data_IF_072977558286
#
_entry.id   IF_072977558286
#
_cell.length_a   1.000
_cell.length_b   1.000
_cell.length_c   1.000
_cell.angle_alpha   90.00
_cell.angle_beta   90.00
_cell.angle_gamma   90.00
#
_symmetry.space_group_name_H-M   'P 1'
#
loop_
_entity.id
_entity.type
_entity.pdbx_description
1 polymer ?
#
# COMPACT_ATOMS: atom_id res chain seq x y z
N UNK A 1 -12.56 -2.48 27.00
CA UNK A 1 -12.87 -3.83 27.40
C UNK A 1 -11.76 -4.39 26.46
N UNK A 2 -10.84 -4.95 27.10
CA UNK A 2 -9.45 -5.60 27.26
C UNK A 2 -9.51 -7.11 26.38
N UNK A 3 -8.51 -6.98 25.74
CA UNK A 3 -7.99 -8.09 24.29
C UNK A 3 -8.76 -9.36 24.88
N UNK A 4 -8.73 -10.17 26.07
CA UNK A 4 -9.01 -11.11 27.05
C UNK A 4 -10.39 -11.31 26.88
N UNK A 5 -11.12 -10.54 26.58
CA UNK A 5 -12.35 -10.61 26.72
C UNK A 5 -12.92 -11.28 24.94
N UNK A 6 -12.49 -10.83 24.18
CA UNK A 6 -12.71 -11.03 22.88
C UNK A 6 -12.57 -12.63 22.44
N UNK A 7 -11.39 -13.34 23.21
CA UNK A 7 -11.47 -15.02 22.79
C UNK A 7 -12.36 -16.17 23.99
N UNK A 8 -12.92 -15.72 24.49
CA UNK A 8 -13.84 -17.15 25.15
C UNK A 8 -14.99 -17.44 24.24
N UNK A 9 -15.50 -16.41 23.52
CA UNK A 9 -16.78 -16.49 22.42
C UNK A 9 -16.65 -17.65 21.45
N UNK A 10 -15.72 -17.39 20.79
CA UNK A 10 -15.21 -18.27 19.22
C UNK A 10 -15.34 -19.48 20.02
N UNK A 11 -14.70 -19.70 21.48
CA UNK A 11 -14.42 -21.45 21.76
C UNK A 11 -15.02 -22.30 21.41
N UNK A 12 -16.34 -22.01 21.57
CA UNK A 12 -17.24 -23.44 20.22
C UNK A 12 -16.91 -23.95 19.54
N UNK A 13 -15.75 -22.65 18.07
CA UNK A 13 -15.62 -22.91 17.02
C UNK A 13 -13.93 -23.05 16.78
N UNK A 14 -12.96 -22.72 17.88
CA UNK A 14 -11.95 -23.64 18.26
C UNK A 14 -11.38 -24.69 17.11
N UNK A 15 -11.90 -25.67 17.69
CA UNK A 15 -11.52 -26.44 16.91
C UNK A 15 -11.92 -26.65 15.68
N UNK A 16 -12.70 -26.34 15.26
CA UNK A 16 -13.27 -26.15 13.63
C UNK A 16 -11.98 -24.87 13.29
N UNK A 17 -11.70 -23.96 13.67
CA UNK A 17 -10.51 -22.81 13.20
C UNK A 17 -9.60 -23.82 12.85
N UNK A 18 -8.98 -24.51 13.55
CA UNK A 18 -7.61 -25.08 13.26
C UNK A 18 -8.10 -25.60 12.21
N UNK A 19 -8.89 -26.83 12.47
CA UNK A 19 -9.20 -27.81 10.97
C UNK A 19 -9.09 -26.82 9.69
N UNK A 20 -10.02 -25.79 9.64
CA UNK A 20 -10.67 -25.27 8.50
C UNK A 20 -9.21 -24.66 8.11
N UNK A 21 -8.12 -23.99 8.75
CA UNK A 21 -7.15 -23.48 8.11
C UNK A 21 -5.92 -24.14 8.13
N UNK A 22 -5.76 -25.76 8.81
CA UNK A 22 -4.52 -26.30 8.51
C UNK A 22 -4.39 -27.16 7.10
N UNK A 23 -3.44 -27.03 6.90
CA UNK A 23 -2.66 -27.02 5.26
C UNK A 23 -2.07 -28.81 5.36
N UNK A 24 -2.51 -29.43 6.49
CA UNK A 24 -2.22 -31.06 6.39
C UNK A 24 -3.71 -31.78 6.46
N UNK A 25 -5.02 -31.22 6.83
CA UNK A 25 -6.03 -31.67 6.96
C UNK A 25 -6.50 -31.88 5.67
N UNK A 26 -7.12 -33.01 5.44
CA UNK A 26 -7.91 -33.47 4.30
C UNK A 26 -9.32 -32.59 3.98
N UNK A 27 -8.98 -32.74 2.71
CA UNK A 27 -10.76 -31.71 1.84
C UNK A 27 -12.02 -32.13 2.92
N UNK A 28 -12.15 -33.47 2.60
CA UNK A 28 -13.07 -34.24 3.19
C UNK A 28 -13.40 -33.66 4.62
N UNK A 29 -12.27 -33.78 5.75
CA UNK A 29 -12.63 -33.40 6.70
C UNK A 29 -12.77 -32.08 7.18
N UNK A 30 -12.84 -31.51 6.23
CA UNK A 30 -12.52 -29.59 6.08
C UNK A 30 -13.88 -29.65 5.98
N UNK A 31 -14.54 -30.40 4.97
CA UNK A 31 -16.10 -30.36 4.66
C UNK A 31 -16.97 -30.63 5.63
N UNK A 32 -16.32 -31.73 6.16
CA UNK A 32 -17.27 -32.44 7.44
C UNK A 32 -17.45 -31.27 8.26
N UNK A 33 -16.56 -30.53 9.33
CA UNK A 33 -16.01 -29.85 9.82
C UNK A 33 -16.93 -28.32 9.53
N UNK A 34 -16.90 -27.77 8.39
CA UNK A 34 -17.63 -26.44 7.65
C UNK A 34 -19.57 -26.95 7.96
N UNK A 35 -19.50 -28.39 7.72
CA UNK A 35 -21.01 -28.58 7.81
C UNK A 35 -21.28 -28.69 9.48
N UNK A 36 -20.58 -28.93 10.46
CA UNK A 36 -20.69 -29.30 11.39
C UNK A 36 -20.47 -27.57 12.61
N UNK A 37 -20.02 -26.65 11.83
CA UNK A 37 -20.23 -25.36 12.14
C UNK A 37 -21.49 -24.82 11.55
N UNK A 38 -22.03 -25.52 10.40
CA UNK A 38 -23.29 -24.66 10.26
C UNK A 38 -24.40 -25.32 10.78
N UNK A 39 -24.40 -26.96 11.25
CA UNK A 39 -25.40 -27.04 12.24
C UNK A 39 -25.42 -27.02 13.61
N UNK A 40 -23.85 -26.12 13.77
CA UNK A 40 -23.91 -25.32 15.24
C UNK A 40 -24.49 -23.94 15.27
N UNK A 41 -24.51 -23.29 14.26
CA UNK A 41 -25.15 -21.82 14.04
C UNK A 41 -26.50 -22.31 14.51
N UNK A 42 -27.13 -22.69 13.53
CA UNK A 42 -28.65 -23.48 13.66
C UNK A 42 -29.36 -23.93 15.27
N UNK A 43 -28.12 -24.50 16.03
CA UNK A 43 -28.08 -24.95 17.46
C UNK A 43 -27.75 -23.60 18.67
N UNK A 44 -27.40 -22.74 18.00
CA UNK A 44 -26.81 -21.51 18.81
C UNK A 44 -28.31 -20.96 19.73
N UNK A 45 -27.81 -20.57 21.13
CA UNK A 45 -29.17 -19.77 21.68
C UNK A 45 -28.62 -18.44 21.76
N UNK A 46 -29.06 -17.74 20.33
CA UNK A 46 -28.79 -16.39 19.61
C UNK A 46 -29.43 -15.49 21.19
N UNK A 47 -30.02 -15.87 21.91
CA UNK A 47 -30.65 -14.74 22.79
C UNK A 47 -29.39 -14.32 23.92
N UNK A 48 -28.04 -15.29 24.24
CA UNK A 48 -27.32 -14.81 24.87
C UNK A 48 -25.91 -14.40 24.33
N UNK A 49 -25.99 -13.84 22.80
CA UNK A 49 -25.21 -13.01 21.76
C UNK A 49 -25.53 -11.42 21.75
N UNK A 50 -24.77 -10.77 21.44
CA UNK A 50 -25.02 -9.14 20.98
C UNK A 50 -24.84 -9.61 19.63
N UNK A 51 -25.71 -8.82 18.34
CA UNK A 51 -25.67 -8.56 17.33
C UNK A 51 -24.45 -8.79 17.00
N UNK A 52 -23.36 -7.93 17.08
CA UNK A 52 -22.08 -7.71 16.45
C UNK A 52 -21.47 -9.12 16.80
N UNK A 53 -21.56 -9.72 17.94
CA UNK A 53 -20.69 -11.28 17.81
C UNK A 53 -21.71 -12.06 16.87
N UNK A 54 -22.71 -12.41 16.53
CA UNK A 54 -23.68 -12.91 15.76
C UNK A 54 -23.22 -12.46 14.08
N UNK A 55 -22.91 -11.57 13.94
CA UNK A 55 -22.23 -11.04 12.25
C UNK A 55 -21.04 -11.47 12.50
N UNK A 56 -20.02 -11.36 13.40
CA UNK A 56 -18.91 -12.14 13.31
C UNK A 56 -18.81 -13.36 13.27
N UNK A 57 -19.97 -14.44 14.10
CA UNK A 57 -19.77 -15.37 13.61
C UNK A 57 -20.18 -15.78 12.38
N UNK A 58 -21.14 -15.10 11.25
CA UNK A 58 -21.76 -15.42 10.16
C UNK A 58 -20.52 -14.96 9.53
N UNK A 59 -20.06 -13.70 9.49
CA UNK A 59 -19.17 -13.38 8.36
C UNK A 59 -17.65 -14.69 8.06
N UNK A 60 -17.66 -14.96 9.77
CA UNK A 60 -16.41 -16.05 9.73
C UNK A 60 -16.70 -17.44 8.92
N UNK A 61 -17.96 -17.99 9.57
CA UNK A 61 -18.59 -19.21 8.83
C UNK A 61 -18.55 -19.04 7.45
N UNK A 62 -19.15 -18.04 6.71
CA UNK A 62 -19.33 -17.62 5.37
C UNK A 62 -17.78 -17.38 4.56
N UNK A 63 -16.82 -16.87 5.51
CA UNK A 63 -15.42 -17.11 4.87
C UNK A 63 -15.34 -18.28 4.07
N UNK A 64 -15.38 -19.65 5.66
CA UNK A 64 -14.58 -21.00 5.33
C UNK A 64 -15.45 -21.44 4.24
N UNK A 65 -16.98 -21.11 4.14
CA UNK A 65 -18.00 -21.79 3.45
C UNK A 65 -17.37 -20.95 1.72
N UNK A 66 -17.43 -20.22 1.47
CA UNK A 66 -16.70 -19.57 0.62
C UNK A 66 -14.66 -20.17 -0.04
N UNK A 67 -13.94 -20.56 0.47
CA UNK A 67 -12.56 -21.03 0.55
C UNK A 67 -12.82 -22.52 0.54
N UNK A 68 -13.94 -23.17 0.84
CA UNK A 68 -14.04 -24.61 0.54
C UNK A 68 -14.69 -24.79 -0.69
N UNK A 69 -15.83 -23.69 -1.22
CA UNK A 69 -16.60 -24.18 -2.92
C UNK A 69 -15.85 -23.53 -3.71
N UNK A 70 -15.06 -22.51 -3.33
CA UNK A 70 -14.11 -21.65 -5.01
C UNK A 70 -12.98 -22.61 -4.72
N UNK A 71 -12.80 -23.37 -3.94
CA UNK A 71 -11.47 -24.35 -4.14
C UNK A 71 -11.67 -25.06 -5.23
N UNK A 72 -10.58 -25.64 -6.43
CA UNK A 72 -11.33 -26.60 -7.47
C UNK A 72 -11.32 -27.99 -6.95
N UNK A 73 -11.13 -28.58 -5.95
CA UNK A 73 -10.81 -29.85 -5.22
C UNK A 73 -12.84 -29.80 -5.12
N UNK A 74 -13.39 -28.83 -4.90
CA UNK A 74 -14.79 -28.98 -4.37
C UNK A 74 -15.39 -29.88 -5.18
N UNK A 75 -15.11 -29.62 -6.83
CA UNK A 75 -16.01 -30.53 -7.82
C UNK A 75 -15.73 -32.16 -7.52
N UNK A 76 -14.92 -32.31 -7.06
CA UNK A 76 -15.14 -34.08 -6.49
C UNK A 76 -16.02 -34.52 -5.32
N UNK A 77 -16.03 -33.23 -4.51
CA UNK A 77 -17.17 -33.57 -3.61
C UNK A 77 -18.58 -32.66 -3.65
N UNK A 78 -18.68 -32.69 -4.77
CA UNK A 78 -20.06 -31.15 -5.17
C UNK A 78 -21.79 -32.56 -4.91
N UNK A 79 -21.43 -33.20 -5.51
CA UNK A 79 -22.16 -34.41 -5.73
C UNK A 79 -22.51 -34.82 -4.50
N UNK A 80 -21.66 -34.92 -3.24
CA UNK A 80 -21.83 -35.94 -2.13
C UNK A 80 -22.40 -35.03 -0.99
N UNK A 81 -22.03 -33.54 -1.13
CA UNK A 81 -22.10 -32.27 -0.18
C UNK A 81 -23.02 -31.15 -0.40
N UNK A 82 -23.07 -30.91 -1.73
CA UNK A 82 -23.46 -29.65 -2.06
C UNK A 82 -24.94 -29.43 -1.62
N UNK A 83 -26.15 -30.90 -1.23
CA UNK A 83 -27.26 -30.27 -0.69
C UNK A 83 -27.11 -30.19 0.99
N UNK A 84 -26.36 -31.08 1.37
CA UNK A 84 -26.32 -31.02 2.61
C UNK A 84 -25.78 -30.04 2.93
N UNK A 85 -24.44 -28.90 2.51
CA UNK A 85 -24.38 -27.43 3.02
C UNK A 85 -25.59 -26.88 2.61
N UNK A 86 -26.20 -26.82 1.71
CA UNK A 86 -27.28 -26.07 1.12
C UNK A 86 -28.32 -26.11 2.13
N UNK A 87 -28.74 -27.24 2.80
CA UNK A 87 -29.66 -27.22 3.90
C UNK A 87 -28.92 -26.86 5.33
N UNK A 88 -27.77 -26.94 5.95
CA UNK A 88 -27.73 -26.42 7.17
C UNK A 88 -27.52 -25.15 6.86
N UNK A 89 -27.23 -24.57 5.99
CA UNK A 89 -26.97 -22.79 5.81
C UNK A 89 -28.82 -22.56 5.69
N UNK A 90 -29.62 -23.16 5.04
CA UNK A 90 -31.37 -22.83 5.15
C UNK A 90 -31.30 -22.97 6.95
N UNK A 91 -31.12 -23.90 7.32
CA UNK A 91 -31.38 -24.32 8.49
C UNK A 91 -31.02 -23.43 9.70
N UNK A 92 -29.64 -23.10 9.31
CA UNK A 92 -28.82 -21.26 10.17
C UNK A 92 -30.05 -20.48 9.77
N UNK A 93 -30.33 -20.28 8.69
CA UNK A 93 -30.69 -19.12 8.14
C UNK A 93 -32.37 -18.48 8.87
N UNK A 94 -33.12 -19.85 8.98
CA UNK A 94 -34.59 -20.02 9.23
C UNK A 94 -34.17 -19.40 10.92
N UNK A 95 -33.15 -20.02 11.57
CA UNK A 95 -32.80 -19.64 13.45
C UNK A 95 -32.50 -18.37 13.00
N UNK A 96 -31.15 -17.65 12.52
CA UNK A 96 -30.99 -16.28 11.96
C UNK A 96 -32.19 -15.67 12.17
N UNK A 97 -32.90 -15.56 11.21
CA UNK A 97 -34.33 -14.74 10.85
C UNK A 97 -35.25 -14.34 11.96
N UNK A 98 -35.10 -15.77 12.89
CA UNK A 98 -35.80 -14.93 14.12
C UNK A 98 -35.47 -13.83 15.08
N UNK A 99 -33.99 -14.03 14.85
CA UNK A 99 -32.77 -12.83 15.75
C UNK A 99 -32.78 -11.65 14.73
N UNK A 100 -32.99 -11.51 13.75
CA UNK A 100 -32.74 -10.47 12.95
C UNK A 100 -32.71 -10.54 11.38
N UNK A 101 -33.55 -9.83 10.63
CA UNK A 101 -34.02 -9.87 9.26
C UNK A 101 -32.44 -9.88 8.33
N UNK A 102 -31.88 -9.13 8.94
CA UNK A 102 -30.32 -8.44 8.30
C UNK A 102 -29.57 -9.69 7.94
N UNK A 103 -30.14 -11.22 8.07
CA UNK A 103 -29.21 -12.25 7.66
C UNK A 103 -29.93 -12.72 6.26
N UNK A 104 -30.71 -12.54 6.30
CA UNK A 104 -31.46 -13.01 4.80
C UNK A 104 -30.56 -12.74 3.65
N UNK A 105 -30.24 -11.87 3.21
CA UNK A 105 -29.62 -11.99 2.25
C UNK A 105 -28.06 -12.28 2.24
N UNK A 106 -27.97 -11.98 2.56
CA UNK A 106 -26.24 -12.73 2.95
C UNK A 106 -26.00 -14.13 2.92
N UNK A 107 -26.86 -15.01 3.55
CA UNK A 107 -27.32 -16.55 3.50
C UNK A 107 -27.66 -16.77 1.92
N UNK A 108 -28.98 -15.98 1.53
CA UNK A 108 -29.51 -16.23 0.06
C UNK A 108 -27.94 -16.32 -0.74
N UNK A 109 -26.72 -15.06 -0.74
CA UNK A 109 -26.29 -15.27 -1.39
C UNK A 109 -25.02 -16.05 -1.30
N UNK A 110 -25.04 -16.70 -0.45
CA UNK A 110 -24.04 -17.53 0.57
C UNK A 110 -24.75 -18.98 -0.40
N UNK A 111 -25.84 -19.19 -0.40
CA UNK A 111 -26.50 -20.71 -1.12
C UNK A 111 -26.64 -20.78 -2.68
N UNK A 112 -26.29 -18.92 -3.45
CA UNK A 112 -26.45 -19.00 -4.44
C UNK A 112 -24.70 -19.42 -4.85
N UNK A 113 -23.77 -18.75 -4.33
CA UNK A 113 -22.14 -19.48 -4.75
C UNK A 113 -21.98 -21.09 -4.46
N UNK A 114 -22.86 -21.53 -3.60
CA UNK A 114 -22.34 -22.98 -3.50
C UNK A 114 -23.48 -24.04 -4.36
N UNK A 115 -24.12 -23.73 -4.81
CA UNK A 115 -24.96 -23.97 -5.91
C UNK A 115 -24.08 -23.60 -7.31
N UNK A 116 -23.75 -22.84 -7.82
CA UNK A 116 -22.54 -22.44 -8.56
C UNK A 116 -21.30 -21.81 -8.61
N UNK A 117 -20.33 -22.18 -8.13
CA UNK A 117 -19.42 -21.76 -7.84
C UNK A 117 -18.66 -20.82 -8.69
N UNK A 118 -18.70 -21.47 -9.71
CA UNK A 118 -17.96 -21.06 -11.04
C UNK A 118 -18.90 -20.74 -11.98
N UNK A 119 -19.98 -20.88 -12.29
CA UNK A 119 -21.12 -21.58 -12.44
C UNK A 119 -21.81 -20.12 -13.61
N UNK A 120 -21.47 -19.06 -13.05
CA UNK A 120 -22.03 -17.73 -14.04
C UNK A 120 -21.53 -17.66 -15.55
N UNK A 121 -22.52 -17.48 -16.25
CA UNK A 121 -22.17 -17.43 -17.19
C UNK A 121 -21.66 -15.78 -17.72
N UNK A 122 -21.92 -14.85 -17.25
CA UNK A 122 -21.25 -13.70 -17.10
C UNK A 122 -19.61 -13.61 -16.36
N UNK A 123 -19.76 -14.34 -14.98
CA UNK A 123 -18.21 -14.41 -14.57
C UNK A 123 -17.39 -15.36 -15.44
N UNK A 124 -17.71 -16.39 -15.93
CA UNK A 124 -17.04 -17.04 -17.88
C UNK A 124 -16.47 -16.35 -18.26
N UNK A 125 -17.51 -15.11 -18.56
CA UNK A 125 -17.30 -14.47 -19.48
C UNK A 125 -15.95 -13.04 -19.35
N UNK A 126 -16.19 -12.84 -18.09
CA UNK A 126 -14.99 -12.04 -17.14
C UNK A 126 -13.97 -12.32 -17.22
N UNK A 127 -13.90 -13.94 -16.38
CA UNK A 127 -12.53 -14.35 -16.44
C UNK A 127 -11.95 -14.85 -17.80
N UNK A 128 -12.16 -14.54 -18.91
CA UNK A 128 -12.22 -15.95 -20.33
C UNK A 128 -11.63 -14.86 -21.19
N UNK A 129 -12.49 -12.87 -21.18
CA UNK A 129 -11.99 -12.76 -22.00
C UNK A 129 -11.36 -11.37 -21.84
N UNK A 130 -10.47 -11.21 -22.36
CA UNK A 130 -9.42 -10.57 -21.93
C UNK A 130 -9.97 -8.98 -22.51
N UNK A 131 -9.88 -7.86 -21.52
CA UNK A 131 -10.64 -6.61 -21.43
C UNK A 131 -11.67 -6.22 -21.74
N UNK A 132 -12.44 -7.25 -21.17
CA UNK A 132 -14.16 -7.42 -21.24
C UNK A 132 -14.89 -6.17 -21.53
N UNK A 133 -15.69 -5.80 -22.50
CA UNK A 133 -16.53 -4.61 -21.85
C UNK A 133 -17.35 -4.87 -21.06
N UNK A 134 -18.01 -3.80 -20.25
CA UNK A 134 -18.81 -4.22 -19.02
C UNK A 134 -19.81 -3.21 -19.50
N UNK A 135 -21.18 -3.98 -19.89
CA UNK A 135 -22.33 -3.80 -19.86
C UNK A 135 -23.59 -3.87 -18.87
N UNK A 136 -24.68 -3.79 -19.10
CA UNK A 136 -26.03 -3.97 -17.81
C UNK A 136 -25.81 -4.89 -17.27
N UNK A 137 -25.39 -6.10 -17.98
CA UNK A 137 -25.04 -7.47 -17.45
C UNK A 137 -24.19 -7.16 -15.90
N UNK A 138 -23.21 -6.99 -16.62
CA UNK A 138 -21.80 -7.21 -15.97
C UNK A 138 -21.61 -5.99 -14.84
N UNK A 139 -22.12 -4.59 -15.09
CA UNK A 139 -23.02 -3.99 -13.65
C UNK A 139 -23.54 -5.04 -13.10
N UNK A 140 -25.14 -5.66 -13.17
CA UNK A 140 -25.82 -6.05 -12.71
C UNK A 140 -24.88 -7.46 -11.19
N UNK A 141 -24.00 -8.34 -12.34
CA UNK A 141 -23.24 -9.23 -11.48
C UNK A 141 -22.58 -8.26 -10.25
N UNK A 142 -21.91 -7.29 -10.87
CA UNK A 142 -20.63 -6.83 -9.72
C UNK A 142 -21.85 -6.12 -8.46
N UNK A 143 -22.68 -5.85 -9.01
CA UNK A 143 -23.49 -5.11 -7.79
C UNK A 143 -23.98 -6.13 -7.06
N UNK A 144 -24.75 -7.83 -7.48
CA UNK A 144 -24.59 -8.61 -6.76
C UNK A 144 -24.00 -9.20 -5.75
N UNK A 145 -22.37 -9.61 -6.90
CA UNK A 145 -21.28 -10.46 -6.04
C UNK A 145 -21.24 -9.99 -5.20
N UNK A 146 -21.13 -8.56 -4.65
CA UNK A 146 -19.94 -7.52 -4.13
C UNK A 146 -18.65 -7.85 -3.82
N UNK A 147 -17.87 -6.74 -3.54
CA UNK A 147 -16.53 -6.91 -3.44
C UNK A 147 -15.78 -7.75 -2.30
N UNK A 148 -16.19 -8.53 -1.46
CA UNK A 148 -16.17 -9.46 -0.54
C UNK A 148 -15.85 -10.51 -1.25
N UNK A 149 -16.86 -11.06 -2.09
CA UNK A 149 -17.08 -12.30 -3.08
C UNK A 149 -15.57 -12.26 -3.68
N UNK A 150 -15.51 -11.12 -4.58
CA UNK A 150 -14.66 -10.76 -5.97
C UNK A 150 -13.39 -11.37 -5.43
N UNK A 151 -13.22 -10.64 -4.72
CA UNK A 151 -11.53 -10.63 -3.07
C UNK A 151 -11.55 -11.91 -2.93
N UNK A 152 -12.43 -13.02 -2.52
CA UNK A 152 -12.16 -14.46 -2.74
C UNK A 152 -12.21 -15.12 -3.80
N UNK A 153 -12.56 -14.73 -4.44
CA UNK A 153 -12.23 -15.45 -5.98
C UNK A 153 -11.42 -14.88 -6.75
N UNK A 154 -10.65 -14.24 -6.75
CA UNK A 154 -9.37 -13.34 -7.29
C UNK A 154 -8.23 -14.29 -6.10
N UNK A 155 -7.96 -14.38 -4.93
CA UNK A 155 -7.37 -15.15 -3.83
C UNK A 155 -7.42 -16.48 -4.26
N UNK A 156 -8.62 -17.39 -4.65
CA UNK A 156 -9.03 -18.33 -5.26
C UNK A 156 -7.80 -19.02 -6.31
N UNK A 157 -8.52 -18.05 -7.22
CA UNK A 157 -7.77 -17.97 -8.65
C UNK A 157 -6.64 -17.99 -8.51
N UNK A 158 -5.40 -17.07 -7.91
CA UNK A 158 -4.60 -16.90 -7.39
C UNK A 158 -3.56 -18.05 -6.52
N UNK A 159 -4.21 -18.54 -5.76
CA UNK A 159 -3.76 -19.88 -5.13
C UNK A 159 -3.48 -21.47 -6.13
N UNK A 160 -4.26 -21.32 -7.17
CA UNK A 160 -4.68 -22.23 -7.78
C UNK A 160 -3.82 -22.15 -9.28
N UNK A 161 -3.02 -20.99 -9.44
CA UNK A 161 -2.37 -20.66 -10.51
C UNK A 161 -3.17 -20.77 -11.74
N UNK A 162 -4.80 -19.85 -11.38
CA UNK A 162 -4.64 -19.17 -12.56
C UNK A 162 -5.15 -17.86 -12.49
N UNK A 163 -3.60 -17.05 -12.36
CA UNK A 163 -3.60 -15.57 -12.29
C UNK A 163 -3.83 -15.15 -13.65
N UNK A 164 -3.90 -15.53 -14.80
CA UNK A 164 -4.48 -15.11 -16.21
C UNK A 164 -6.15 -14.50 -16.14
N UNK A 165 -6.53 -15.76 -15.25
CA UNK A 165 -7.87 -15.87 -14.96
C UNK A 165 -8.61 -14.32 -13.82
N UNK A 166 -7.90 -14.20 -12.67
CA UNK A 166 -7.46 -13.17 -12.03
C UNK A 166 -7.28 -11.58 -12.69
N UNK A 167 -6.37 -11.93 -13.22
CA UNK A 167 -5.95 -10.50 -14.08
C UNK A 167 -6.71 -9.59 -14.58
N UNK A 168 -7.83 -10.86 -15.60
CA UNK A 168 -9.12 -10.89 -16.89
C UNK A 168 -10.18 -10.03 -15.50
N UNK A 169 -10.49 -11.02 -14.43
CA UNK A 169 -11.89 -10.41 -13.49
C UNK A 169 -11.41 -9.17 -12.62
N UNK A 170 -9.60 -8.88 -12.60
CA UNK A 170 -9.95 -7.93 -11.43
C UNK A 170 -9.43 -6.83 -12.28
N UNK A 171 -9.50 -6.64 -13.89
CA UNK A 171 -9.35 -5.78 -14.73
C UNK A 171 -10.74 -5.47 -14.82
N UNK A 172 -12.05 -6.56 -15.42
CA UNK A 172 -13.37 -6.12 -15.43
C UNK A 172 -13.95 -5.21 -14.44
N UNK A 173 -13.64 -5.80 -12.85
CA UNK A 173 -13.71 -4.90 -11.19
C UNK A 173 -13.74 -3.60 -11.52
N UNK A 174 -12.35 -3.65 -11.90
CA UNK A 174 -11.68 -1.78 -11.57
C UNK A 174 -12.15 -1.06 -13.12
N UNK A 175 -12.80 -1.99 -14.16
CA UNK A 175 -13.54 -0.85 -14.96
C UNK A 175 -15.03 -0.67 -14.65
N UNK A 176 -15.67 -1.78 -13.87
CA UNK A 176 -16.85 -1.03 -13.34
C UNK A 176 -16.79 -0.60 -12.54
N UNK A 177 -15.82 -0.71 -11.31
CA UNK A 177 -15.89 0.11 -9.97
C UNK A 177 -15.45 1.61 -11.35
N UNK A 178 -14.60 1.97 -11.83
CA UNK A 178 -14.64 3.22 -12.50
C UNK A 178 -15.77 4.06 -13.01
N UNK A 179 -16.50 2.87 -13.76
CA UNK A 179 -18.07 3.39 -13.99
C UNK A 179 -18.99 3.33 -12.92
N UNK A 180 -19.08 2.98 -11.77
CA UNK A 180 -19.57 3.15 -10.39
C UNK A 180 -19.59 4.87 -10.43
N UNK A 181 -18.89 5.17 -10.60
CA UNK A 181 -17.94 6.78 -9.95
C UNK A 181 -18.42 7.54 -11.12
N UNK A 182 -18.66 7.34 -12.29
CA UNK A 182 -18.88 8.03 -13.09
C UNK A 182 -20.45 7.98 -13.84
N UNK A 183 -21.04 7.08 -13.70
CA UNK A 183 -22.63 6.78 -13.46
C UNK A 183 -23.43 6.78 -12.69
N UNK A 184 -22.86 6.98 -11.14
CA UNK A 184 -23.82 6.99 -10.22
C UNK A 184 -24.51 5.94 -9.74
N UNK A 185 -23.72 4.86 -10.08
CA UNK A 185 -24.92 3.63 -9.25
C UNK A 185 -23.59 3.34 -7.84
N UNK A 186 -24.10 2.11 -7.00
CA UNK A 186 -23.67 2.20 -5.99
C UNK A 186 -22.85 0.36 -5.96
N UNK A 187 -21.57 0.20 -5.31
CA UNK A 187 -21.65 -1.38 -5.58
C UNK A 187 -21.18 -1.10 -4.34
N UNK A 188 -21.32 -2.79 -3.76
CA UNK A 188 -21.56 -2.93 -2.52
C UNK A 188 -20.27 -3.45 -2.25
N UNK A 189 -19.44 -2.38 -1.76
CA UNK A 189 -17.71 -2.20 -1.32
C UNK A 189 -17.62 -1.38 -0.73
N UNK A 190 -16.18 -1.82 0.46
CA UNK A 190 -15.67 -0.92 1.41
C UNK A 190 -14.05 -0.74 0.27
N UNK A 191 -14.23 0.34 1.47
CA UNK A 191 -12.82 1.53 0.33
C UNK A 191 -12.19 0.34 0.93
N UNK A 192 -11.56 -0.68 1.71
CA UNK A 192 -10.57 -1.36 1.90
C UNK A 192 -10.57 -2.31 1.10
N UNK A 193 -11.92 -3.24 0.67
CA UNK A 193 -11.94 -3.81 -0.24
C UNK A 193 -11.40 -3.52 -1.69
N UNK A 194 -11.92 -2.71 -2.25
CA UNK A 194 -11.45 -1.76 -3.14
C UNK A 194 -9.92 -1.68 -3.57
N UNK A 195 -9.11 -1.08 -2.41
CA UNK A 195 -8.11 -1.39 -2.20
C UNK A 195 -7.07 -2.81 -2.39
N UNK A 196 -7.56 -3.72 -1.70
CA UNK A 196 -7.27 -4.97 -1.40
C UNK A 196 -7.16 -5.60 -2.72
N UNK A 197 -8.34 -5.17 -3.59
CA UNK A 197 -8.55 -6.26 -4.98
C UNK A 197 -7.55 -5.23 -5.87
N UNK A 198 -7.55 -3.58 -5.98
CA UNK A 198 -6.29 -2.79 -6.63
C UNK A 198 -5.08 -3.48 -6.04
N UNK A 199 -4.66 -3.61 -5.28
CA UNK A 199 -3.17 -4.39 -4.69
C UNK A 199 -3.29 -5.87 -5.81
N UNK A 200 -4.01 -6.80 -5.84
CA UNK A 200 -4.18 -7.75 -6.23
C UNK A 200 -3.91 -7.24 -8.15
N UNK A 201 -4.57 -6.07 -8.44
CA UNK A 201 -4.38 -5.78 -10.04
C UNK A 201 -2.75 -5.40 -10.00
N UNK A 202 -2.46 -4.56 -9.48
CA UNK A 202 -1.26 -4.24 -9.68
C UNK A 202 0.35 -5.56 -9.23
N UNK A 203 0.14 -6.20 -8.34
CA UNK A 203 0.49 -7.47 -8.28
C UNK A 203 0.51 -8.11 -9.46
N UNK A 204 -0.57 -8.67 -10.38
CA UNK A 204 -0.83 -9.22 -11.79
C UNK A 204 -0.65 -8.62 -12.79
N UNK A 205 -0.45 -6.96 -13.20
CA UNK A 205 0.24 -6.73 -13.98
C UNK A 205 1.86 -6.14 -13.98
N UNK A 206 2.70 -6.63 -12.75
CA UNK A 206 3.66 -6.53 -12.43
C UNK A 206 4.03 -8.02 -13.06
N UNK A 207 3.54 -9.08 -12.24
CA UNK A 207 3.56 -10.51 -12.66
C UNK A 207 3.79 -10.83 -14.38
N UNK A 208 2.99 -10.54 -15.16
CA UNK A 208 2.62 -10.30 -16.43
C UNK A 208 3.58 -9.07 -17.37
N UNK A 209 3.95 -8.29 -16.53
CA UNK A 209 5.27 -7.58 -16.88
C UNK A 209 4.36 -6.29 -17.93
N UNK A 210 3.54 -5.98 -17.41
CA UNK A 210 2.34 -5.36 -18.27
C UNK A 210 2.70 -3.46 -17.18
N UNK A 211 3.72 -2.96 -17.20
CA UNK A 211 4.52 -1.90 -16.80
C UNK A 211 3.60 -0.70 -16.92
N UNK A 212 3.35 -0.65 -18.27
CA UNK A 212 2.87 0.68 -19.12
C UNK A 212 1.44 0.57 -18.57
N UNK A 213 0.53 -0.37 -18.34
CA UNK A 213 -0.49 -0.14 -17.84
C UNK A 213 -0.63 -0.03 -16.22
N UNK A 214 -0.08 -0.81 -15.79
CA UNK A 214 0.57 -0.41 -14.29
C UNK A 214 0.66 1.48 -13.67
N UNK A 215 1.64 1.54 -14.78
CA UNK A 215 2.23 3.00 -14.59
C UNK A 215 1.36 3.94 -15.11
N UNK A 216 0.01 3.86 -15.63
CA UNK A 216 -0.74 4.13 -16.20
C UNK A 216 -1.83 4.45 -14.92
N UNK A 217 -2.53 3.24 -14.26
CA UNK A 217 -3.16 3.40 -12.87
C UNK A 217 -2.45 4.19 -12.20
N UNK A 218 -1.14 3.61 -11.74
CA UNK A 218 -0.62 4.53 -10.53
C UNK A 218 -0.41 6.19 -10.56
N UNK A 219 -0.61 6.68 -11.77
CA UNK A 219 -0.05 7.99 -12.62
C UNK A 219 -2.19 8.27 -12.00
N UNK A 220 -3.02 7.74 -11.80
CA UNK A 220 -4.50 8.56 -11.60
C UNK A 220 -4.46 8.31 -10.03
N UNK A 221 -4.01 7.89 -9.13
CA UNK A 221 -3.83 7.89 -7.50
C UNK A 221 -2.86 9.40 -7.55
N UNK A 222 -3.76 10.10 -6.32
CA UNK A 222 -3.50 11.31 -5.39
C UNK A 222 -1.76 10.87 -5.39
N UNK A 223 -1.16 11.93 -4.85
CA UNK A 223 0.36 11.65 -4.13
C UNK A 223 0.01 10.76 -2.73
N UNK A 224 -0.54 10.98 -1.78
CA UNK A 224 -1.07 10.12 -1.12
C UNK A 224 -1.79 9.13 -0.80
N UNK A 225 -2.59 8.54 -1.96
CA UNK A 225 -3.12 7.48 -2.19
C UNK A 225 -1.96 6.43 -2.49
N UNK A 226 -1.07 7.26 -3.22
CA UNK A 226 0.28 6.17 -3.91
C UNK A 226 1.28 6.21 -2.96
N UNK A 227 1.85 7.07 -2.17
CA UNK A 227 2.26 6.96 -0.33
C UNK A 227 1.82 5.83 0.33
N UNK A 228 0.38 5.46 0.60
CA UNK A 228 -0.33 4.59 0.83
C UNK A 228 -0.64 3.02 0.29
N UNK A 229 -0.34 3.56 -0.57
CA UNK A 229 -0.22 2.02 -1.73
C UNK A 229 0.94 1.57 -1.19
N UNK A 230 2.42 2.16 -1.55
CA UNK A 230 3.60 2.12 -0.84
C UNK A 230 3.56 1.24 0.08
N UNK A 231 3.25 2.17 1.52
CA UNK A 231 2.68 1.23 3.33
C UNK A 231 2.13 -0.20 3.10
N UNK A 232 1.33 0.19 2.05
CA UNK A 232 0.45 -1.45 2.11
C UNK A 232 1.36 -2.71 1.65
N UNK A 233 2.15 -2.30 0.19
CA UNK A 233 3.00 -2.80 -0.20
C UNK A 233 4.18 -3.44 0.80
N UNK A 234 4.90 -2.83 1.09
CA UNK A 234 6.02 -3.04 2.18
C UNK A 234 5.41 -3.57 3.45
N UNK A 235 4.45 -3.87 3.91
CA UNK A 235 3.81 -4.31 4.82
C UNK A 235 3.03 -5.97 4.24
N UNK A 236 3.35 -6.10 2.95
CA UNK A 236 2.67 -7.21 2.48
C UNK A 236 4.03 -8.33 2.62
N UNK A 237 3.10 -9.47 3.19
CA UNK A 237 3.89 -10.98 3.69
C UNK A 237 3.98 -11.80 2.44
N UNK A 238 5.45 -12.29 1.88
CA UNK A 238 5.28 -12.64 0.99
C UNK A 238 4.83 -14.67 1.54
N UNK A 239 5.68 -14.72 2.91
CA UNK A 239 4.89 -16.07 3.08
C UNK A 239 3.48 -16.92 2.95
N UNK A 240 2.58 -15.47 3.06
CA UNK A 240 0.82 -16.07 3.38
C UNK A 240 0.40 -16.11 2.07
N UNK A 241 0.96 -15.82 0.84
CA UNK A 241 0.45 -15.89 -0.44
C UNK A 241 1.68 -15.52 -1.60
N UNK A 242 1.61 -16.34 -2.30
CA UNK A 242 2.74 -16.31 -3.71
C UNK A 242 2.52 -15.17 -4.56
N UNK A 243 0.83 -14.51 -4.26
CA UNK A 243 0.83 -13.76 -5.19
C UNK A 243 1.73 -12.41 -5.05
N UNK A 244 2.21 -11.97 -3.65
CA UNK A 244 3.19 -10.78 -2.93
C UNK A 244 4.35 -11.00 -3.11
N UNK A 245 4.87 -12.01 -3.90
CA UNK A 245 6.33 -12.33 -3.91
C UNK A 245 7.09 -10.90 -4.44
N UNK A 246 6.26 -10.00 -5.49
CA UNK A 246 6.94 -9.20 -5.91
C UNK A 246 6.53 -7.54 -5.38
N UNK A 247 5.97 -8.20 -4.01
CA UNK A 247 5.83 -6.72 -3.28
C UNK A 247 6.76 -5.16 -3.12
N UNK A 248 8.00 -5.73 -2.18
CA UNK A 248 8.83 -4.77 -2.14
C UNK A 248 9.23 -4.22 -3.66
N UNK A 249 9.84 -4.65 -4.88
CA UNK A 249 9.81 -4.56 -5.95
C UNK A 249 8.93 -3.58 -6.47
N UNK A 250 7.79 -3.66 -6.57
CA UNK A 250 6.25 -2.61 -6.85
C UNK A 250 6.54 -1.78 -5.65
N UNK A 251 6.48 -1.88 -4.64
CA UNK A 251 6.95 -0.63 -3.82
C UNK A 251 8.44 0.09 -4.48
N UNK A 252 9.48 -0.39 -4.48
CA UNK A 252 10.32 0.34 -5.23
C UNK A 252 9.97 1.30 -6.64
N UNK A 253 9.08 0.34 -7.12
CA UNK A 253 9.42 1.26 -8.72
C UNK A 253 8.00 1.94 -8.42
N UNK A 254 7.10 1.87 -7.77
CA UNK A 254 6.02 2.85 -7.01
C UNK A 254 7.08 4.05 -6.31
N UNK A 255 7.47 4.48 -5.13
CA UNK A 255 8.22 4.95 -4.89
C UNK A 255 9.22 5.73 -5.65
N UNK A 256 9.75 5.32 -6.44
CA UNK A 256 10.84 5.95 -7.43
C UNK A 256 9.98 6.89 -8.74
N UNK A 257 8.75 6.22 -9.00
CA UNK A 257 7.77 7.00 -9.70
C UNK A 257 7.52 8.16 -8.81
N UNK A 258 6.85 8.43 -8.05
CA UNK A 258 6.08 9.26 -7.26
C UNK A 258 7.38 10.04 -7.11
N UNK A 259 8.43 9.86 -6.07
CA UNK A 259 9.46 11.10 -6.18
C UNK A 259 9.59 11.50 -7.13
N UNK A 260 10.14 10.46 -8.50
CA UNK A 260 10.26 11.56 -9.74
C UNK A 260 8.90 12.56 -10.05
N UNK A 261 7.58 11.87 -9.92
CA UNK A 261 6.78 13.23 -10.30
C UNK A 261 6.60 14.07 -9.49
N UNK A 262 7.32 14.13 -7.92
CA UNK A 262 7.38 15.42 -6.90
C UNK A 262 8.10 15.96 -7.09
N UNK A 263 9.36 15.41 -7.75
CA UNK A 263 9.95 16.54 -7.97
C UNK A 263 10.05 16.89 -9.33
N UNK A 264 9.16 16.91 -10.72
CA UNK A 264 9.10 17.50 -11.52
C UNK A 264 8.46 18.26 -11.59
N UNK A 265 7.07 18.53 -10.12
CA UNK A 265 6.25 19.11 -9.97
C UNK A 265 6.32 20.19 -8.47
N UNK A 266 7.66 20.29 -8.34
CA UNK A 266 7.76 20.53 -6.89
C UNK A 266 7.08 22.23 -6.53
N UNK A 267 6.31 22.12 -5.71
CA UNK A 267 6.19 23.22 -4.51
C UNK A 267 6.51 23.33 -3.03
N UNK A 268 6.45 23.80 -2.68
CA UNK A 268 7.21 24.30 -1.22
C UNK A 268 5.66 23.29 0.15
N UNK A 269 4.50 22.96 -0.69
CA UNK A 269 3.76 22.24 -0.16
C UNK A 269 4.12 20.76 -0.47
N UNK A 270 4.39 20.50 -1.07
CA UNK A 270 5.47 18.96 -1.78
C UNK A 270 6.37 18.77 -0.94
N UNK A 271 6.79 19.58 -0.09
CA UNK A 271 7.82 19.11 0.44
C UNK A 271 7.92 17.71 1.43
N UNK A 272 6.67 17.83 2.25
CA UNK A 272 6.51 16.83 3.30
C UNK A 272 5.89 15.74 2.81
N UNK A 273 5.09 15.65 1.73
CA UNK A 273 5.13 14.22 0.88
C UNK A 273 6.40 13.64 0.18
N UNK A 274 7.44 14.75 -0.56
CA UNK A 274 8.39 14.21 -0.73
C UNK A 274 9.55 13.88 0.12
N UNK A 275 9.66 14.14 1.21
CA UNK A 275 10.56 14.01 3.04
C UNK A 275 9.91 12.56 2.69
N UNK A 276 8.52 12.02 3.20
CA UNK A 276 8.10 10.94 3.48
C UNK A 276 8.21 9.66 2.16
N UNK A 277 8.46 10.24 0.82
CA UNK A 277 8.68 9.23 -0.47
C UNK A 277 10.18 8.97 -0.15
N UNK A 278 11.30 9.65 -0.01
CA UNK A 278 12.04 9.32 0.14
C UNK A 278 12.79 8.90 2.07
N UNK A 279 12.12 9.34 2.78
CA UNK A 279 11.85 8.05 3.81
C UNK A 279 11.50 6.54 3.49
N UNK A 280 10.76 6.57 2.93
CA UNK A 280 9.62 4.89 2.93
C UNK A 280 10.63 4.40 1.39
N UNK A 281 11.57 5.19 0.44
CA UNK A 281 12.43 4.76 -0.66
C UNK A 281 13.86 3.65 0.46
N UNK A 282 14.25 4.89 1.45
CA UNK A 282 15.55 4.32 2.15
C UNK A 282 15.05 3.22 2.65
N UNK A 283 13.61 2.97 3.76
CA UNK A 283 13.34 1.59 4.36
C UNK A 283 13.30 0.51 3.32
N UNK A 284 12.42 0.57 1.96
CA UNK A 284 12.43 -0.56 1.21
C UNK A 284 13.73 -0.78 0.66
N UNK A 285 15.27 -0.45 1.42
CA UNK A 285 16.47 -0.71 0.43
C UNK A 285 17.00 -1.40 1.73
N UNK A 286 17.35 -2.83 1.20
CA UNK A 286 18.15 -3.64 2.15
C UNK A 286 19.89 -3.04 2.26
N UNK A 287 20.07 -2.69 3.18
CA UNK A 287 21.60 -2.01 3.09
C UNK A 287 22.56 -3.06 2.22
N UNK A 288 22.67 -4.12 1.50
CA UNK A 288 23.47 -4.94 1.01
C UNK A 288 23.94 -4.50 -0.37
N UNK A 289 23.43 -3.42 -1.17
CA UNK A 289 23.65 -2.84 -2.35
C UNK A 289 23.34 -1.06 -2.54
N UNK A 290 24.14 -0.48 -1.74
CA UNK A 290 23.80 1.15 -1.51
C UNK A 290 24.35 1.49 -3.09
N UNK A 291 25.25 0.59 -3.52
CA UNK A 291 25.78 1.57 -5.09
C UNK A 291 24.08 1.80 -5.59
N UNK A 292 23.43 0.97 -5.84
CA UNK A 292 21.72 0.78 -6.77
C UNK A 292 20.52 1.79 -6.45
N UNK A 293 21.26 1.94 -4.83
CA UNK A 293 20.27 2.59 -3.99
C UNK A 293 20.99 4.40 -4.45
N UNK A 294 21.99 4.41 -4.13
CA UNK A 294 23.04 5.85 -4.81
C UNK A 294 22.01 6.28 -5.95
N UNK A 295 22.88 5.36 -7.21
CA UNK A 295 22.36 5.44 -8.76
C UNK A 295 21.16 6.42 -8.66
N UNK A 296 19.51 5.49 -7.97
CA UNK A 296 18.40 5.64 -7.95
C UNK A 296 18.23 6.92 -8.05
N UNK A 297 18.48 7.35 -6.29
CA UNK A 297 18.43 8.99 -5.74
C UNK A 297 19.33 9.62 -6.76
N UNK A 298 20.36 9.85 -7.34
CA UNK A 298 20.72 10.84 -8.30
C UNK A 298 20.11 10.64 -9.62
N UNK A 299 19.42 9.14 -10.31
CA UNK A 299 18.63 9.70 -11.31
C UNK A 299 17.56 10.42 -11.12
N UNK A 300 16.86 10.07 -9.81
CA UNK A 300 15.41 10.83 -9.34
C UNK A 300 16.08 12.40 -9.33
N UNK A 301 17.18 12.78 -8.52
CA UNK A 301 17.66 13.95 -8.38
C UNK A 301 18.19 14.36 -9.48
N UNK A 302 18.45 14.07 -10.60
CA UNK A 302 19.02 15.47 -11.50
C UNK A 302 18.02 15.73 -12.37
N UNK A 303 16.55 15.18 -12.41
CA UNK A 303 15.15 15.64 -12.51
C UNK A 303 14.67 17.50 -11.99
N UNK A 304 16.00 17.62 -10.66
CA UNK A 304 15.33 18.75 -10.20
C UNK A 304 16.16 19.50 -10.77
N UNK A 305 15.11 20.70 -10.97
CA UNK A 305 15.82 22.31 -11.62
C UNK A 305 15.95 23.11 -10.26
N UNK A 306 14.84 22.71 -9.54
CA UNK A 306 15.45 24.22 -7.74
C UNK A 306 16.27 23.45 -6.69
N UNK A 307 17.06 24.16 -6.32
CA UNK A 307 18.21 24.00 -5.19
C UNK A 307 17.04 23.28 -3.67
N UNK A 308 15.84 23.80 -4.06
CA UNK A 308 14.97 23.40 -2.32
C UNK A 308 15.00 21.78 -2.76
N UNK A 309 14.63 21.16 -3.73
CA UNK A 309 14.44 19.76 -3.88
C UNK A 309 15.64 19.09 -3.82
N UNK A 310 16.96 19.29 -4.02
CA UNK A 310 18.31 18.86 -3.84
C UNK A 310 18.31 19.22 -2.53
N UNK A 311 18.08 20.37 -1.34
CA UNK A 311 18.62 20.30 0.15
C UNK A 311 17.62 19.09 0.97
N UNK A 312 15.98 19.11 0.30
CA UNK A 312 15.26 18.07 1.01
C UNK A 312 16.03 16.51 0.70
N UNK A 313 15.87 16.02 -0.32
CA UNK A 313 17.09 14.76 -0.57
C UNK A 313 18.41 14.97 0.37
N UNK A 314 19.34 15.76 0.11
CA UNK A 314 20.23 16.01 1.34
C UNK A 314 19.45 15.73 2.74
N UNK A 315 18.35 16.42 3.71
CA UNK A 315 18.29 16.09 4.60
C UNK A 315 17.75 15.10 4.95
N UNK A 316 17.00 13.93 3.95
CA UNK A 316 16.34 12.91 4.60
C UNK A 316 17.62 11.94 4.52
N UNK A 317 18.79 11.85 3.49
CA UNK A 317 19.51 10.85 3.28
C UNK A 317 20.45 11.11 4.52
N UNK A 318 20.81 12.38 4.98
CA UNK A 318 21.82 12.30 6.01
C UNK A 318 21.28 12.04 7.25
N UNK A 319 20.02 12.71 7.78
CA UNK A 319 19.06 11.80 8.89
C UNK A 319 19.35 10.26 8.87
N UNK A 320 19.25 9.66 7.72
CA UNK A 320 18.73 8.14 7.55
C UNK A 320 20.09 6.71 7.54
N UNK A 321 20.71 7.64 6.41
CA UNK A 321 22.02 7.32 5.94
C UNK A 321 23.38 7.69 5.92
N UNK A 322 23.75 9.16 6.52
CA UNK A 322 24.66 9.85 6.41
C UNK A 322 25.98 9.78 6.64
N UNK A 323 26.18 8.32 6.83
CA UNK A 323 27.85 8.07 8.07
C UNK A 323 28.25 6.80 6.58
N UNK A 324 27.05 6.40 5.94
CA UNK A 324 27.60 5.37 4.66
C UNK A 324 27.06 5.62 3.54
N UNK A 325 26.69 7.00 3.43
CA UNK A 325 26.27 8.06 2.33
C UNK A 325 26.97 9.15 1.93
N UNK A 326 28.09 9.33 2.80
CA UNK A 326 28.93 10.77 2.88
C UNK A 326 29.33 11.12 1.39
N UNK A 327 30.04 10.84 1.09
CA UNK A 327 30.81 11.01 -0.11
C UNK A 327 29.25 11.59 -1.34
N UNK A 328 28.64 10.98 -1.14
CA UNK A 328 27.47 10.79 -2.28
C UNK A 328 26.75 12.13 -1.93
N UNK A 329 26.18 12.44 -0.27
CA UNK A 329 25.52 13.72 0.10
C UNK A 329 26.52 15.24 0.22
N UNK A 330 28.11 14.81 -0.06
CA UNK A 330 28.44 16.06 0.13
C UNK A 330 28.45 16.43 -1.49
N UNK A 331 28.78 15.13 -2.39
CA UNK A 331 27.92 15.75 -4.10
C UNK A 331 26.95 16.58 -4.52
N UNK A 332 25.85 15.60 -3.46
CA UNK A 332 24.71 16.71 -4.02
C UNK A 332 24.46 18.17 -3.35
N UNK A 333 24.95 18.11 -2.06
CA UNK A 333 25.18 19.43 -1.25
C UNK A 333 25.74 20.31 -1.89
N UNK A 334 26.85 20.38 -2.81
CA UNK A 334 27.81 21.01 -3.34
C UNK A 334 26.97 21.32 -4.63
N UNK A 335 26.32 20.07 -5.71
CA UNK A 335 25.07 20.93 -6.79
C UNK A 335 24.25 21.33 -6.15
N UNK A 336 23.56 21.02 -5.69
CA UNK A 336 22.43 22.16 -4.77
C UNK A 336 22.32 23.96 -4.75
N UNK A 337 23.87 23.69 -3.72
CA UNK A 337 24.13 25.10 -3.66
C UNK A 337 24.64 25.88 -4.68
N UNK A 338 25.10 24.77 -5.90
CA UNK A 338 25.55 25.36 -7.08
C UNK A 338 24.26 26.10 -7.79
N UNK A 339 22.97 25.51 -7.57
CA UNK A 339 21.82 25.34 -8.42
C UNK A 339 21.47 26.75 -7.65
N UNK A 340 22.02 27.21 -6.35
CA UNK A 340 21.27 27.75 -5.83
C UNK A 340 21.85 29.59 -5.96
N UNK A 341 23.29 29.39 -5.45
CA UNK A 341 24.04 30.68 -6.37
C UNK A 341 23.35 30.99 -7.61
N UNK A 342 23.40 30.33 -8.22
CA UNK A 342 23.21 30.77 -9.99
C UNK A 342 22.08 30.89 -10.02
N UNK A 343 20.69 30.55 -9.14
CA UNK A 343 19.65 31.24 -8.94
C UNK A 343 19.67 32.78 -8.51
N UNK A 344 20.20 32.94 -7.13
CA UNK A 344 20.41 33.54 -6.66
C UNK A 344 20.75 35.01 -7.66
N UNK A 345 21.90 34.74 -8.29
CA UNK A 345 22.46 35.68 -9.39
C UNK A 345 21.22 36.09 -10.59
N UNK A 346 20.80 35.15 -10.97
CA UNK A 346 19.58 35.59 -12.17
C UNK A 346 18.86 36.80 -11.07
N UNK A 347 18.36 35.91 -9.88
CA UNK A 347 17.06 36.57 -9.43
C UNK A 347 17.60 38.36 -9.16
N UNK A 348 18.89 38.66 -8.27
CA UNK A 348 19.60 39.94 -8.71
C UNK A 348 20.12 40.59 -9.92
N UNK A 349 20.05 39.83 -11.15
CA UNK A 349 19.82 40.70 -12.28
C UNK A 349 18.78 41.12 -12.46
N UNK A 350 17.61 40.12 -12.45
CA UNK A 350 16.52 40.23 -12.20
C UNK A 350 15.81 41.47 -11.26
N UNK A 351 16.56 41.78 -10.34
CA UNK A 351 16.23 43.01 -9.27
C UNK A 351 14.68 42.54 -8.55
N UNK A 352 14.90 41.34 -8.25
CA UNK A 352 13.71 40.42 -7.57
C UNK A 352 14.65 40.66 -5.99
N UNK A 353 14.04 41.76 -5.50
CA UNK A 353 15.14 41.92 -3.61
C UNK A 353 14.63 40.57 -2.78
N UNK A 354 12.94 40.64 -3.23
CA UNK A 354 12.28 39.46 -1.97
C UNK A 354 13.16 38.29 -2.73
N UNK A 355 12.79 38.03 -3.35
CA UNK A 355 13.46 36.93 -4.28
C UNK A 355 15.18 36.39 -3.38
N UNK A 356 15.73 37.42 -3.92
CA UNK A 356 16.99 37.35 -3.68
C UNK A 356 17.58 37.52 -2.22
N UNK A 357 16.71 37.72 -1.13
CA UNK A 357 16.34 37.49 0.25
C UNK A 357 16.09 36.25 0.47
N UNK A 358 15.31 35.67 0.43
CA UNK A 358 14.57 34.43 0.89
C UNK A 358 15.67 33.14 0.32
N UNK A 359 16.47 33.46 -0.86
CA UNK A 359 17.84 32.23 -1.43
C UNK A 359 18.86 32.68 -0.51
N UNK A 360 19.22 33.83 -0.16
CA UNK A 360 20.13 33.98 0.52
C UNK A 360 20.33 33.49 1.56
N UNK A 361 19.17 33.70 2.72
CA UNK A 361 19.02 32.71 3.68
C UNK A 361 18.84 31.57 3.28
N UNK A 362 18.37 30.85 2.70
CA UNK A 362 18.51 29.42 2.60
C UNK A 362 19.67 28.87 2.50
N UNK A 363 20.26 29.53 1.43
CA UNK A 363 22.26 29.40 1.12
C UNK A 363 22.92 29.31 2.37
N UNK A 364 22.60 30.44 3.06
CA UNK A 364 23.11 30.73 4.54
C UNK A 364 22.65 29.22 5.54
N UNK A 365 21.71 28.96 5.62
CA UNK A 365 21.15 27.64 6.29
C UNK A 365 21.36 26.68 5.51
N UNK A 366 21.88 25.92 4.40
CA UNK A 366 22.59 25.35 4.03
C UNK A 366 23.82 24.89 4.16
N UNK A 367 24.74 25.82 4.25
CA UNK A 367 25.78 26.15 4.64
C UNK A 367 26.17 25.70 6.01
N UNK A 368 25.35 26.32 7.18
CA UNK A 368 25.33 25.63 7.82
C UNK A 368 25.07 24.09 8.45
N UNK A 369 24.38 23.56 7.75
CA UNK A 369 23.86 21.82 7.53
C UNK A 369 24.98 21.08 7.10
N UNK A 370 25.76 22.29 5.90
CA UNK A 370 27.33 21.20 5.04
C UNK A 370 28.35 21.57 6.55
N UNK A 371 28.20 22.33 6.71
CA UNK A 371 29.24 22.83 8.13
C UNK A 371 29.03 21.62 9.58
N UNK A 372 27.76 21.33 9.50
CA UNK A 372 27.47 20.41 10.52
C UNK A 372 27.82 19.03 10.09
N UNK A 373 27.64 18.55 9.37
CA UNK A 373 27.38 17.53 8.45
C UNK A 373 29.32 17.42 8.36
N UNK A 374 29.76 18.38 8.01
CA UNK A 374 31.58 17.82 7.73
C UNK A 374 32.29 18.54 9.28
N UNK A 375 31.82 18.35 10.77
CA UNK A 375 32.45 19.04 11.69
C UNK A 375 33.31 17.98 12.24
N UNK A 376 34.10 16.83 11.30
CA UNK A 376 35.16 16.16 11.29
C UNK A 376 36.34 17.22 10.78
N UNK A 377 35.74 17.64 9.64
CA UNK A 377 37.00 18.56 8.87
C UNK A 377 36.88 19.85 9.23
N UNK A 378 37.35 20.25 10.15
CA UNK A 378 37.13 21.69 11.09
C UNK A 378 37.62 22.68 10.11
N UNK A 379 38.61 22.63 8.96
CA UNK A 379 38.51 23.59 8.11
C UNK A 379 37.95 23.86 7.29
N UNK A 380 37.43 22.89 6.83
CA UNK A 380 35.84 23.05 5.29
C UNK A 380 34.65 23.50 6.60
N UNK A 381 34.61 22.47 7.35
CA UNK A 381 33.30 23.56 8.19
C UNK A 381 33.59 24.68 8.52
N UNK A 382 34.68 25.32 9.03
CA UNK A 382 34.62 26.98 9.06
C UNK A 382 34.76 27.52 8.14
N UNK A 383 35.23 27.15 7.11
CA UNK A 383 34.48 28.00 5.93
C UNK A 383 33.00 28.13 5.32
N UNK A 384 32.40 26.78 5.66
CA UNK A 384 31.33 26.88 4.92
C UNK A 384 30.53 28.03 6.23
N UNK A 385 31.06 27.95 7.58
CA UNK A 385 30.42 29.06 8.75
C UNK A 385 30.29 30.45 8.13
N UNK A 386 31.50 30.37 7.88
CA UNK A 386 31.90 31.97 7.52
C UNK A 386 30.96 32.45 5.88
N UNK A 387 31.02 31.47 5.17
CA UNK A 387 29.98 31.48 4.13
C UNK A 387 28.55 32.22 4.46
N UNK A 388 28.39 31.06 5.66
CA UNK A 388 27.30 31.26 5.88
C UNK A 388 26.73 32.47 6.36
N UNK A 389 27.85 32.71 7.25
CA UNK A 389 27.93 34.27 8.06
C UNK A 389 27.92 35.56 6.98
N UNK A 390 28.84 35.45 5.70
CA UNK A 390 28.61 36.59 5.32
C UNK A 390 27.17 36.87 4.36
N UNK A 391 26.54 35.74 3.91
CA UNK A 391 25.47 35.68 3.48
C UNK A 391 24.56 36.07 4.12
N UNK A 392 23.66 35.29 5.54
CA UNK A 392 22.82 36.31 6.69
C UNK A 392 23.48 35.98 8.01
N UNK A 393 24.28 37.73 8.51
CA UNK A 393 24.82 37.14 9.79
C UNK A 393 23.89 37.37 10.97
N UNK A 394 24.02 36.41 11.93
CA UNK A 394 23.56 35.94 13.10
C UNK A 394 24.59 35.83 14.37
N UNK A 395 24.44 36.05 15.52
CA UNK A 395 24.91 35.83 16.98
C UNK A 395 25.57 34.36 16.91
N UNK A 396 24.18 33.26 16.27
CA UNK A 396 24.45 31.89 16.86
C UNK A 396 25.80 31.80 15.68
N UNK A 397 25.77 31.99 14.18
CA UNK A 397 27.26 31.81 13.60
C UNK A 397 28.37 32.32 14.05
N UNK A 398 28.13 33.39 14.58
CA UNK A 398 29.06 34.48 15.03
C UNK A 398 30.05 33.40 16.02
N UNK A 399 29.00 32.71 16.95
CA UNK A 399 29.70 31.74 17.87
C UNK A 399 30.02 30.64 17.36
N UNK A 400 29.61 30.27 16.34
CA UNK A 400 30.02 28.79 15.97
C UNK A 400 31.46 29.17 15.12
N UNK A 401 31.92 30.56 14.43
CA UNK A 401 33.02 30.60 13.77
C UNK A 401 34.21 30.59 14.84
N UNK A 402 33.73 31.73 16.13
CA UNK A 402 34.72 30.96 17.16
C UNK A 402 34.64 30.10 17.50
N UNK A 403 33.88 29.26 17.85
CA UNK A 403 34.39 27.67 18.68
C UNK A 403 35.22 27.07 17.52
N UNK A 404 34.73 27.27 16.03
CA UNK A 404 35.42 26.33 15.04
C UNK A 404 37.24 26.87 14.82
N UNK A 405 37.28 27.98 15.22
CA UNK A 405 38.68 28.92 15.17
C UNK A 405 39.46 28.39 16.30
N UNK A 406 38.57 28.37 17.65
CA UNK A 406 39.73 27.92 18.87
C UNK A 406 40.05 26.27 18.35
N UNK A 407 39.28 25.58 17.78
CA UNK A 407 39.12 23.92 17.62
C UNK A 407 40.23 23.90 16.61
N UNK A 408 40.46 25.11 15.48
CA UNK A 408 41.52 24.84 14.50
C UNK A 408 42.61 25.67 15.21
N UNK A 409 42.66 25.75 16.80
CA UNK A 409 43.97 26.19 16.82
C UNK A 409 44.49 28.23 16.89
N UNK A 410 43.56 28.98 16.80
CA UNK A 410 43.23 29.85 16.48
C UNK A 410 43.05 30.84 17.68
N UNK A 411 43.51 31.75 18.41
CA UNK A 411 43.30 32.69 19.58
C UNK A 411 41.81 33.38 19.23
N UNK A 412 40.86 33.26 19.83
CA UNK A 412 39.98 33.79 19.59
C UNK A 412 39.54 34.82 21.23
N UNK A 413 39.56 36.40 20.87
CA UNK A 413 40.03 37.52 21.55
C UNK A 413 38.30 37.82 22.47
#
# INVERSE_FOLDING_TARGET
MSFHEEQDHFRPFKKYEYILNSRTESFENKIASLLEVWKSIAKLDLLEFDLRHVIQIMDWAKLHALNIVLTAEWDNYKAKYQDILLQEIDEAQNELLKFDNMFETPCKKLADVVKKPWGSPILRKLMNVKDAEIGLEEINFFCAETAYLVSVRLKKLCESHCEDLALNLVTAFMKCNKLSKSQNFTMHATETQIWFIFDIYIALLYKYQQKQKMGGLLKELSLDEGLQLVKRFSKKRVKISKIWKNCNRIAIYATQMYISQVVLKYSNDLQAILEQYIEMYISLYNSDNLQDFSDSIRRMSNLAEAAEVLYVFCDVIQRKEGQKLKPFIIEMYIRALTTDMNELEKQKDAKDTEKVQVITQRLATAFMSLAHFLDEHVNVARECVLTAFSLAPTSDKLQKIEELARRSGYEVR
#
